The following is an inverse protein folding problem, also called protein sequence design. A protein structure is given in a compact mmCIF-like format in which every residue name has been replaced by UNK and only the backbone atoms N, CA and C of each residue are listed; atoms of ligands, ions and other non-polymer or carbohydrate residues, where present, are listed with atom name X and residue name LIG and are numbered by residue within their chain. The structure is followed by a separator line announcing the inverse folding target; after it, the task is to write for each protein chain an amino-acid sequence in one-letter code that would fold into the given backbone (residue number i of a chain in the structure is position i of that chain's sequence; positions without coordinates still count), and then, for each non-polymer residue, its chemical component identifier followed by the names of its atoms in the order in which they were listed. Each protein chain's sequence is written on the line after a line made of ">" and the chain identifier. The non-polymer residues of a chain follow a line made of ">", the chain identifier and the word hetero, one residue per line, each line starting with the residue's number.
data_IF_267757874334
#
_entry.id   IF_267757874334
#
_cell.length_a   1.000
_cell.length_b   1.000
_cell.length_c   1.000
_cell.angle_alpha   90.00
_cell.angle_beta   90.00
_cell.angle_gamma   90.00
#
_symmetry.space_group_name_H-M   'P 1'
#
loop_
_entity.id
_entity.type
_entity.pdbx_description
1 polymer ?
#
# COMPACT_ATOMS: atom_id res chain seq x y z
N UNK A 1 -3.99 -18.40 -3.98
CA UNK A 1 -4.87 -17.51 -2.89
C UNK A 1 -4.37 -18.58 -1.86
N UNK A 2 -3.72 -17.94 -0.52
CA UNK A 2 -3.39 -18.44 0.36
C UNK A 2 -4.11 -18.01 1.63
N UNK A 3 -4.71 -18.61 2.68
CA UNK A 3 -4.79 -18.18 4.02
C UNK A 3 -3.49 -18.48 4.83
N UNK A 4 -2.65 -17.42 5.81
CA UNK A 4 -1.89 -17.88 6.39
C UNK A 4 -1.54 -17.05 7.46
N UNK A 5 -0.78 -17.21 8.24
CA UNK A 5 -0.12 -16.44 9.37
C UNK A 5 0.92 -15.47 9.05
N UNK A 6 0.84 -14.44 9.31
CA UNK A 6 2.01 -13.34 8.58
C UNK A 6 2.37 -12.30 9.62
N UNK A 7 3.74 -12.37 9.88
CA UNK A 7 4.66 -11.89 11.61
C UNK A 7 4.24 -10.30 10.55
N UNK A 8 3.77 -9.41 11.50
CA UNK A 8 4.50 -8.01 11.61
C UNK A 8 5.72 -7.92 11.92
N UNK A 9 6.36 -6.91 11.19
CA UNK A 9 7.88 -6.70 10.80
C UNK A 9 8.10 -5.36 11.22
N UNK A 10 7.16 -4.08 10.99
CA UNK A 10 7.01 -2.89 11.28
C UNK A 10 5.80 -2.57 11.36
N UNK A 11 5.46 -1.52 12.23
CA UNK A 11 4.60 -0.77 12.38
C UNK A 11 4.16 0.80 12.45
N UNK A 12 4.41 1.41 11.22
CA UNK A 12 5.47 2.89 11.60
C UNK A 12 4.29 4.17 11.31
N UNK A 13 4.02 4.89 11.60
CA UNK A 13 3.56 6.13 10.85
C UNK A 13 3.70 7.07 9.93
N UNK A 14 3.48 7.06 8.80
CA UNK A 14 4.34 6.71 7.43
C UNK A 14 4.06 8.92 7.15
N UNK A 15 2.79 8.82 7.32
CA UNK A 15 1.73 10.08 6.93
C UNK A 15 0.76 10.42 7.91
N UNK A 16 0.33 11.81 8.05
CA UNK A 16 -0.58 11.87 8.90
C UNK A 16 -1.86 10.91 8.49
N UNK A 17 -2.68 10.39 9.72
CA UNK A 17 -3.67 9.36 9.82
C UNK A 17 -3.34 8.06 8.71
N UNK A 18 -2.40 7.79 8.53
CA UNK A 18 -1.21 6.50 7.61
C UNK A 18 -0.39 6.16 8.41
N UNK A 19 -0.76 4.84 8.32
CA UNK A 19 0.13 3.55 9.07
C UNK A 19 0.54 2.81 7.87
N UNK A 20 2.26 2.30 7.56
CA UNK A 20 3.12 1.82 7.08
C UNK A 20 3.01 0.50 8.04
N UNK A 21 2.95 -0.34 7.49
CA UNK A 21 2.68 -2.34 8.08
C UNK A 21 3.26 -2.82 7.10
N UNK A 22 4.77 -3.53 7.35
CA UNK A 22 5.06 -4.45 6.59
C UNK A 22 5.36 -6.07 7.14
N UNK A 23 4.71 -6.65 6.78
CA UNK A 23 4.30 -8.05 6.75
C UNK A 23 5.26 -8.80 6.12
N UNK A 24 5.96 -10.25 7.07
CA UNK A 24 6.05 -11.00 6.56
C UNK A 24 5.17 -12.32 5.98
N UNK A 25 5.35 -12.13 4.30
CA UNK A 25 4.61 -13.69 3.92
C UNK A 25 5.17 -13.84 2.25
N UNK A 26 6.34 -14.95 2.66
CA UNK A 26 6.87 -14.80 1.45
C UNK A 26 6.11 -16.03 0.70
N UNK A 27 4.70 -16.90 0.81
CA UNK A 27 4.35 -17.20 0.12
C UNK A 27 3.37 -16.46 -0.78
N UNK A 28 2.48 -15.40 -0.23
CA UNK A 28 1.74 -14.35 -0.93
C UNK A 28 2.60 -13.36 -1.56
N UNK A 29 3.81 -12.96 -1.23
CA UNK A 29 4.61 -11.99 -1.81
C UNK A 29 5.38 -12.03 -3.14
N UNK A 30 5.80 -13.78 -3.26
CA UNK A 30 6.30 -14.19 -4.56
C UNK A 30 4.97 -14.51 -5.74
N UNK A 31 3.80 -14.69 -5.37
CA UNK A 31 2.59 -14.35 -6.12
C UNK A 31 1.89 -13.17 -6.18
N UNK A 32 2.50 -11.99 -5.51
CA UNK A 32 1.37 -10.97 -5.78
C UNK A 32 1.93 -10.06 -6.75
N UNK A 33 0.84 -9.37 -7.41
CA UNK A 33 0.86 -8.43 -8.33
C UNK A 33 0.53 -7.08 -8.49
N UNK A 34 0.90 -6.23 -8.94
CA UNK A 34 0.38 -4.79 -8.49
C UNK A 34 -1.24 -4.88 -8.70
N UNK A 35 -1.48 -3.83 -7.99
CA UNK A 35 -3.37 -3.58 -8.15
C UNK A 35 -4.12 -4.83 -7.32
N UNK A 36 -3.45 -5.55 -6.56
CA UNK A 36 -3.82 -7.12 -6.17
C UNK A 36 -4.20 -6.59 -4.20
N UNK A 37 -4.71 -6.99 -3.60
CA UNK A 37 -4.86 -6.52 -2.22
C UNK A 37 -5.02 -7.62 -1.71
N UNK A 38 -4.77 -7.71 -0.21
CA UNK A 38 -5.31 -8.85 1.02
C UNK A 38 -6.25 -8.99 1.77
N UNK A 39 -6.93 -9.45 2.27
CA UNK A 39 -7.80 -10.10 3.54
C UNK A 39 -7.28 -10.10 4.93
N UNK A 40 -7.23 -8.94 5.60
CA UNK A 40 -6.77 -9.45 7.01
C UNK A 40 -7.88 -9.56 8.10
N UNK A 41 -7.74 -10.54 8.63
CA UNK A 41 -8.28 -10.90 9.68
C UNK A 41 -7.84 -9.89 11.06
N UNK A 42 -9.13 -8.93 11.48
CA UNK A 42 -8.68 -8.06 12.65
C UNK A 42 -8.33 -8.82 13.64
N UNK A 43 -7.21 -9.19 14.71
CA UNK A 43 -7.06 -9.88 15.79
C UNK A 43 -7.74 -9.58 17.26
N UNK A 44 -8.21 -10.25 17.90
CA UNK A 44 -9.24 -10.28 19.07
C UNK A 44 -9.82 -9.10 19.04
N UNK A 45 -10.55 -8.71 18.23
CA UNK A 45 -11.91 -7.82 18.21
C UNK A 45 -13.29 -8.41 17.66
N UNK A 46 -13.70 -9.63 17.97
CA UNK A 46 -15.10 -9.69 17.33
C UNK A 46 -15.28 -9.92 16.21
N UNK A 47 -14.62 -9.06 15.09
CA UNK A 47 -14.95 -8.77 13.34
C UNK A 47 -14.99 -9.96 13.02
N UNK A 48 -15.78 -10.51 12.56
CA UNK A 48 -16.22 -11.71 11.80
C UNK A 48 -15.30 -11.09 10.09
N UNK A 49 -15.83 -9.92 10.41
CA UNK A 49 -15.43 -9.59 8.65
C UNK A 49 -13.73 -9.33 8.35
N UNK A 50 -13.05 -9.94 7.43
CA UNK A 50 -11.43 -9.33 7.56
C UNK A 50 -11.82 -7.84 6.65
N UNK A 51 -10.41 -7.39 6.49
CA UNK A 51 -10.38 -5.79 6.32
C UNK A 51 -9.54 -6.11 4.72
N UNK A 52 -10.30 -5.60 3.59
CA UNK A 52 -9.86 -5.55 2.52
C UNK A 52 -8.46 -4.69 2.37
N UNK A 53 -7.46 -4.76 2.64
CA UNK A 53 -6.34 -3.86 2.29
C UNK A 53 -5.36 -3.99 0.79
N UNK A 54 -4.92 -2.82 0.13
CA UNK A 54 -4.35 -2.97 -1.38
C UNK A 54 -2.76 -2.86 -0.63
N UNK A 55 -2.47 -3.66 -1.66
CA UNK A 55 -1.01 -3.74 -1.62
C UNK A 55 -0.20 -2.42 -2.04
N UNK A 56 0.81 -1.93 -1.22
CA UNK A 56 1.57 -0.86 -1.45
C UNK A 56 3.07 -1.41 -2.37
N UNK A 57 3.32 -2.30 -1.67
CA UNK A 57 4.84 -2.95 -2.39
C UNK A 57 4.59 -5.06 -2.09
N UNK A 58 5.38 -5.40 -2.25
CA UNK A 58 5.46 -6.69 -2.41
C UNK A 58 7.13 -7.21 -3.21
N UNK A 59 7.45 -7.44 -2.24
CA UNK A 59 9.06 -8.06 -2.57
C UNK A 59 8.96 -9.84 -2.41
N UNK A 60 9.34 -9.96 -3.31
CA UNK A 60 9.11 -11.78 -3.61
C UNK A 60 10.23 -12.27 -2.80
N UNK A 61 11.74 -11.64 -3.32
CA UNK A 61 13.20 -11.42 -2.66
C UNK A 61 12.97 -11.76 -1.23
N UNK A 62 12.54 -10.90 -0.41
CA UNK A 62 12.49 -10.64 1.00
C UNK A 62 11.29 -11.19 1.73
N UNK A 63 10.63 -11.79 0.80
CA UNK A 63 9.29 -12.31 1.08
C UNK A 63 8.35 -11.40 2.20
N UNK A 64 8.71 -10.15 1.21
CA UNK A 64 7.32 -9.05 2.42
C UNK A 64 6.56 -8.89 1.71
N UNK A 65 5.53 -7.55 2.16
CA UNK A 65 4.24 -7.31 1.91
C UNK A 65 4.32 -5.88 2.67
N UNK A 66 4.29 -4.50 2.13
CA UNK A 66 3.87 -3.40 2.55
C UNK A 66 2.82 -2.94 2.35
N UNK A 67 1.78 -2.38 3.42
CA UNK A 67 0.63 -2.07 3.38
C UNK A 67 0.44 -0.72 3.70
N UNK A 68 -0.34 -0.06 3.05
CA UNK A 68 -0.93 1.65 3.85
C UNK A 68 -2.02 1.45 4.34
N UNK A 69 -2.03 1.90 5.48
CA UNK A 69 -3.70 1.65 6.63
C UNK A 69 -3.61 3.21 7.18
N UNK A 70 -5.00 3.52 6.61
CA UNK A 70 -5.58 4.56 7.56
C UNK A 70 -6.58 3.82 8.82
N UNK A 71 -6.67 4.18 9.86
CA UNK A 71 -6.99 3.98 11.21
C UNK A 71 -8.65 4.88 11.02
N UNK A 72 -9.48 4.56 9.85
CA UNK A 72 -10.80 5.10 10.09
C UNK A 72 -11.49 4.57 11.12
N UNK A 73 -11.62 3.10 11.31
CA UNK A 73 -12.58 2.37 12.36
C UNK A 73 -11.93 1.36 12.71
N UNK A 74 -12.57 0.87 13.66
CA UNK A 74 -12.05 -0.22 15.28
C UNK A 74 -11.30 -1.19 15.00
N UNK A 75 -11.49 -1.87 13.17
CA UNK A 75 -10.75 -2.54 12.93
C UNK A 75 -9.61 -2.41 12.17
N UNK A 76 -9.61 -0.89 11.71
CA UNK A 76 -8.17 -0.98 11.07
C UNK A 76 -7.56 0.30 11.69
N UNK A 77 -7.92 0.80 13.09
CA UNK A 77 -7.26 1.37 14.68
C UNK A 77 -6.79 0.07 15.31
N UNK A 78 -7.26 -1.02 15.47
CA UNK A 78 -6.55 -2.60 15.92
C UNK A 78 -5.27 -2.84 14.83
N UNK A 79 -5.35 -2.97 13.58
CA UNK A 79 -4.43 -3.28 12.74
C UNK A 79 -3.24 -2.04 12.77
N UNK A 80 -3.64 -1.12 13.04
CA UNK A 80 -2.31 0.43 12.92
C UNK A 80 -1.61 0.39 14.49
N UNK A 81 -2.63 -0.69 15.64
CA UNK A 81 -1.71 -0.76 16.54
C UNK A 81 -1.00 -2.02 16.80
N UNK A 82 -0.55 -2.67 16.19
CA UNK A 82 0.14 -4.02 15.59
C UNK A 82 0.97 -4.05 16.52
N UNK A 83 2.30 -4.59 16.77
CA UNK A 83 3.64 -4.11 17.05
C UNK A 83 4.44 -5.52 16.00
N UNK A 84 5.56 -4.95 16.33
CA UNK A 84 7.07 -6.17 15.45
C UNK A 84 7.14 -7.49 16.64
N UNK A 85 6.44 -8.68 15.82
CA UNK A 85 6.74 -9.58 16.25
C UNK A 85 5.25 -10.27 16.52
N UNK A 86 4.17 -9.84 16.74
CA UNK A 86 3.23 -10.29 16.23
C UNK A 86 2.74 -11.01 15.27
N UNK A 87 1.37 -11.57 15.16
CA UNK A 87 1.00 -12.52 13.69
C UNK A 87 -0.37 -12.13 13.74
N UNK A 88 -0.63 -11.72 12.57
CA UNK A 88 -1.91 -11.63 11.76
C UNK A 88 -2.33 -12.68 10.45
N UNK A 89 -3.31 -12.92 10.66
CA UNK A 89 -3.73 -13.68 9.51
C UNK A 89 -4.28 -13.33 8.61
N UNK A 90 -3.81 -13.51 6.93
CA UNK A 90 -4.21 -13.38 5.75
C UNK A 90 -4.18 -14.02 5.03
N UNK A 91 -5.53 -13.04 4.07
CA UNK A 91 -5.53 -13.99 2.67
C UNK A 91 -5.52 -13.13 1.88
N UNK A 92 -4.55 -13.70 0.83
CA UNK A 92 -4.14 -13.19 -0.61
C UNK A 92 -3.36 -14.30 -1.47
N UNK A 93 -2.62 -13.75 -2.70
CA UNK A 93 -3.00 -12.30 -2.86
C UNK A 93 -4.51 -12.30 -3.41
N UNK A 94 -5.36 -11.10 -3.70
CA UNK A 94 -6.27 -10.99 -3.75
C UNK A 94 -7.23 -9.78 -5.20
N UNK A 95 -7.92 -10.28 -6.07
CA UNK A 95 -7.72 -9.75 -7.06
C UNK A 95 -7.57 -9.68 -8.42
N UNK A 96 -7.54 -9.02 -9.04
CA UNK A 96 -6.91 -8.96 -10.90
C UNK A 96 -6.00 -8.12 -10.92
N UNK A 97 -4.52 -8.00 -10.85
CA UNK A 97 -3.66 -7.23 -11.23
C UNK A 97 -4.11 -6.22 -12.12
N UNK A 98 -3.42 -5.09 -12.27
CA UNK A 98 -3.05 -3.87 -13.19
C UNK A 98 -2.44 -4.94 -13.91
N UNK A 99 -2.41 -3.95 -15.60
CA UNK A 99 -1.69 -4.53 -16.88
C UNK A 99 -1.05 -3.17 -16.98
N UNK A 100 0.46 -3.14 -17.01
CA UNK A 100 1.12 -1.93 -17.81
C UNK A 100 2.34 -2.78 -18.90
N UNK A 101 2.25 -3.85 -18.96
CA UNK A 101 2.82 -3.93 -19.68
C UNK A 101 3.13 -3.56 -21.27
N UNK A 102 3.95 -3.67 -21.81
CA UNK A 102 4.64 -2.68 -23.19
C UNK A 102 3.83 -1.36 -23.56
N UNK A 103 3.23 -0.71 -22.90
CA UNK A 103 3.10 0.46 -22.46
C UNK A 103 4.61 1.22 -22.54
N UNK A 104 4.60 2.21 -23.32
CA UNK A 104 6.09 3.01 -23.64
C UNK A 104 5.63 4.17 -22.49
N UNK A 105 4.77 4.95 -22.29
CA UNK A 105 3.80 6.20 -21.08
C UNK A 105 2.89 5.61 -20.29
N UNK A 106 3.03 5.54 -18.67
CA UNK A 106 1.99 5.23 -17.98
C UNK A 106 2.01 6.18 -17.38
N UNK A 107 0.14 7.49 -17.29
CA UNK A 107 0.47 7.88 -16.08
C UNK A 107 -0.28 7.22 -15.32
N UNK A 108 -0.14 7.61 -13.93
CA UNK A 108 -0.44 6.83 -12.44
C UNK A 108 -1.25 8.19 -11.41
N UNK A 109 -2.44 8.12 -11.52
CA UNK A 109 -3.71 8.88 -10.83
C UNK A 109 -3.72 8.23 -9.18
N UNK A 110 -3.38 8.98 -8.19
CA UNK A 110 -3.58 8.29 -6.67
C UNK A 110 -4.05 9.59 -5.90
N UNK A 111 -5.01 9.10 -4.92
CA UNK A 111 -5.47 10.00 -4.28
C UNK A 111 -5.52 9.84 -2.55
N UNK A 112 -4.77 10.47 -1.75
CA UNK A 112 -5.14 9.63 -0.20
C UNK A 112 -4.67 8.53 0.11
N UNK A 113 -5.07 7.19 0.36
CA UNK A 113 -4.80 6.14 0.77
C UNK A 113 -4.93 5.31 -0.58
N UNK A 114 -5.74 5.85 -1.31
CA UNK A 114 -5.35 5.41 -3.17
C UNK A 114 -3.95 4.93 -3.80
N UNK A 115 -2.80 6.10 -2.92
CA UNK A 115 -1.51 5.73 -3.93
C UNK A 115 -0.90 5.39 -3.17
N UNK A 116 -1.38 4.13 -2.15
CA UNK A 116 -0.24 2.73 -1.78
C UNK A 116 -0.60 1.60 -3.23
N UNK A 117 -1.37 1.53 -3.37
CA UNK A 117 -1.59 0.29 -4.80
C UNK A 117 -1.38 1.02 -6.25
N UNK A 118 -1.29 2.36 -6.12
CA UNK A 118 -0.13 3.04 -6.78
C UNK A 118 1.05 2.87 -7.11
N UNK A 119 1.70 3.16 -5.86
CA UNK A 119 3.03 2.93 -5.81
C UNK A 119 3.35 0.99 -6.13
N UNK A 120 3.03 0.25 -5.52
CA UNK A 120 2.93 -0.69 -6.48
C UNK A 120 2.85 -0.79 -8.35
N UNK A 121 2.16 -0.01 -8.51
CA UNK A 121 1.89 -0.17 -10.06
C UNK A 121 3.19 0.94 -10.70
N UNK A 122 3.47 1.52 -9.99
CA UNK A 122 4.80 2.32 -10.64
C UNK A 122 5.50 1.35 -10.40
N UNK A 123 6.48 0.91 -9.28
CA UNK A 123 7.01 -0.26 -9.43
C UNK A 123 7.10 -0.75 -10.19
N UNK A 124 5.93 -1.36 -10.56
CA UNK A 124 6.08 -2.81 -11.73
C UNK A 124 6.24 -2.09 -12.89
N UNK A 125 5.65 -1.16 -13.74
CA UNK A 125 5.34 -0.77 -14.72
C UNK A 125 5.86 0.86 -15.21
N UNK A 126 6.31 1.55 -14.16
CA UNK A 126 6.77 2.58 -14.91
C UNK A 126 8.18 2.53 -15.37
N UNK A 127 8.11 3.54 -16.52
CA UNK A 127 9.61 3.89 -17.96
C UNK A 127 9.80 5.27 -17.70
N UNK A 128 10.77 6.06 -18.41
CA UNK A 128 11.24 6.68 -18.01
C UNK A 128 10.31 7.91 -18.57
N UNK A 129 9.58 7.92 -19.39
CA UNK A 129 8.19 8.73 -20.14
C UNK A 129 7.11 8.52 -19.11
N UNK A 130 6.73 8.19 -17.83
CA UNK A 130 5.84 7.61 -16.90
C UNK A 130 6.06 9.10 -16.24
N UNK A 131 4.33 9.58 -15.54
CA UNK A 131 4.11 10.51 -15.11
C UNK A 131 3.31 10.04 -13.64
N UNK A 132 3.63 10.46 -12.24
CA UNK A 132 2.57 10.15 -11.42
C UNK A 132 1.60 11.75 -11.06
N UNK A 133 0.82 11.89 -10.75
CA UNK A 133 -0.25 12.85 -10.12
C UNK A 133 -1.08 11.63 -9.15
N UNK A 134 -0.36 13.08 -7.68
CA UNK A 134 -1.02 12.56 -6.59
C UNK A 134 -1.76 13.69 -5.64
N UNK A 135 -2.74 13.39 -5.36
CA UNK A 135 -4.04 14.30 -4.46
C UNK A 135 -3.81 14.06 -3.39
N UNK A 136 -3.71 14.68 -2.25
CA UNK A 136 -4.03 14.83 -0.57
C UNK A 136 -4.66 15.70 -0.06
N UNK A 137 -5.14 15.60 1.49
CA UNK A 137 -5.99 16.73 1.78
C UNK A 137 -5.08 17.44 2.16
N UNK A 138 -3.89 16.97 2.84
CA UNK A 138 -2.63 18.37 3.21
C UNK A 138 -1.57 17.98 2.62
N UNK A 139 -0.82 18.37 3.20
CA UNK A 139 1.18 18.17 2.88
C UNK A 139 1.29 17.20 4.12
N UNK A 140 0.61 17.31 4.82
CA UNK A 140 1.20 16.80 6.14
C UNK A 140 0.80 14.82 5.60
N UNK A 141 -0.54 14.63 5.06
CA UNK A 141 -0.78 13.66 4.10
C UNK A 141 0.05 13.08 3.40
N UNK A 142 0.78 13.39 2.73
CA UNK A 142 1.47 13.78 1.52
C UNK A 142 2.33 12.31 1.62
N UNK A 143 2.66 11.29 1.20
CA UNK A 143 3.38 10.18 0.95
C UNK A 143 3.79 9.36 -0.78
N UNK A 144 4.90 8.62 -0.69
CA UNK A 144 4.86 7.84 -1.82
C UNK A 144 5.57 9.07 -2.95
N UNK A 145 5.89 9.76 -2.55
CA UNK A 145 7.20 10.70 -4.08
C UNK A 145 8.60 10.24 -3.95
N UNK A 146 8.99 9.87 -2.82
CA UNK A 146 10.41 10.66 -2.22
C UNK A 146 11.08 9.31 -3.09
N UNK A 147 10.57 7.60 -2.70
CA UNK A 147 10.96 6.66 -4.23
C UNK A 147 10.36 6.55 -5.25
N UNK A 148 10.16 7.52 -6.01
CA UNK A 148 8.87 7.09 -7.25
C UNK A 148 9.75 7.26 -8.34
N UNK A 149 9.49 6.12 -9.05
CA UNK A 149 10.61 5.09 -10.10
C UNK A 149 10.24 6.61 -11.72
N UNK A 150 9.36 7.46 -11.52
CA UNK A 150 9.11 8.42 -12.37
C UNK A 150 8.87 9.71 -11.79
N UNK A 151 8.66 11.10 -12.51
CA UNK A 151 8.56 12.03 -12.05
C UNK A 151 7.31 12.41 -11.40
N UNK A 152 6.88 12.51 -10.30
CA UNK A 152 5.75 12.54 -9.84
C UNK A 152 5.29 14.20 -9.90
N UNK A 153 4.06 14.55 -9.32
CA UNK A 153 3.17 15.88 -9.31
C UNK A 153 2.25 15.70 -8.24
N UNK A 154 2.46 16.38 -7.02
CA UNK A 154 1.34 16.19 -5.93
C UNK A 154 1.18 17.01 -5.68
N UNK A 155 -0.30 17.30 -5.18
CA UNK A 155 -1.20 18.70 -5.01
C UNK A 155 -1.88 18.24 -4.06
N UNK A 156 -2.31 19.24 -2.87
CA UNK A 156 -3.16 19.55 -1.83
C UNK A 156 -4.50 20.18 -1.89
N UNK A 157 -5.62 19.88 -1.12
CA UNK A 157 -7.34 20.56 -1.60
C UNK A 157 -6.47 21.56 -0.41
N UNK A 158 -5.60 22.06 0.33
CA UNK A 158 -5.31 22.86 1.00
C UNK A 158 -4.39 24.55 0.08
N UNK A 159 -3.97 23.66 -0.69
CA UNK A 159 -2.36 24.19 -1.39
C UNK A 159 -1.44 24.13 -0.65
N UNK A 160 -1.12 23.55 0.70
CA UNK A 160 0.32 23.40 1.08
C UNK A 160 1.09 22.39 0.46
N UNK A 161 0.73 21.13 -0.11
CA UNK A 161 1.29 20.44 -1.14
C UNK A 161 1.43 21.00 -2.66
N UNK A 162 2.28 21.48 -2.90
CA UNK A 162 2.46 22.19 -4.71
C UNK A 162 4.01 22.02 -4.94
N UNK A 163 3.91 20.88 -4.79
CA UNK A 163 5.24 20.42 -5.46
C UNK A 163 5.55 19.53 -6.80
N UNK A 164 6.74 19.48 -7.67
CA UNK A 164 7.19 18.38 -8.41
C UNK A 164 8.20 17.75 -7.88
N UNK A 165 8.08 15.86 -8.35
CA UNK A 165 9.24 15.56 -7.29
C UNK A 165 9.75 14.73 -8.34
#
# INVERSE_FOLDING_TARGET
>A
MQDTAARVLSCETMAQDLVRIILSAPDIAAQAKAGQFIHILVPDSGHVLRRPISLMAADAAAGTLTLAIQPKGAGTQTLCACKPGETIRVLGPLGTGFDGKGAQCIYFVGGGVGVAPICCAMDAFATAESRAFFGFRTAAHAYGMTQAPCAVTAVSDDGSASARW
#
